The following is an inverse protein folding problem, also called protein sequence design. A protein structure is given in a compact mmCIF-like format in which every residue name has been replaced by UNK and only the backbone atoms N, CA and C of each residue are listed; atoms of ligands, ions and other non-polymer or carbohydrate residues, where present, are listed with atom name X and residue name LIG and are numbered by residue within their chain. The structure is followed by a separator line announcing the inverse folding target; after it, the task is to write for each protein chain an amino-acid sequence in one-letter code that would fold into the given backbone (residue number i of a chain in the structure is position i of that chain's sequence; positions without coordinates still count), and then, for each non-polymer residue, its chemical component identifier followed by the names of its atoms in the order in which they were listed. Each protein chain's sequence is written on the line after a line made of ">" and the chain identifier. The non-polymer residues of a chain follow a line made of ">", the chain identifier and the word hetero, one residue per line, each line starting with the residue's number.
data_IF_077225507594
#
_entry.id   IF_077225507594
#
_cell.length_a   1.000
_cell.length_b   1.000
_cell.length_c   1.000
_cell.angle_alpha   90.00
_cell.angle_beta   90.00
_cell.angle_gamma   90.00
#
_symmetry.space_group_name_H-M   'P 1'
#
loop_
_entity.id
_entity.type
_entity.pdbx_description
1 polymer ?
#
# COMPACT_ATOMS: atom_id res chain seq x y z
N UNK A 1 -47.86 -16.35 54.59
CA UNK A 1 -49.30 -15.69 53.65
C UNK A 1 -48.94 -14.58 54.44
N UNK A 2 -49.64 -13.40 53.75
CA UNK A 2 -49.38 -12.91 52.51
C UNK A 2 -49.14 -11.18 52.62
N UNK A 3 -48.85 -10.68 50.98
CA UNK A 3 -49.28 -9.45 50.60
C UNK A 3 -49.30 -8.16 51.30
N UNK A 4 -49.15 -6.87 50.71
CA UNK A 4 -49.31 -6.21 49.48
C UNK A 4 -48.27 -5.20 49.40
N UNK A 5 -48.08 -4.52 47.93
CA UNK A 5 -47.20 -3.78 47.15
C UNK A 5 -48.20 -2.37 47.67
N UNK A 6 -47.10 -1.55 47.29
CA UNK A 6 -47.68 -0.08 46.93
C UNK A 6 -46.31 0.96 46.37
N UNK A 7 -47.46 0.94 45.22
CA UNK A 7 -46.71 1.92 43.95
C UNK A 7 -47.57 3.11 43.95
N UNK A 8 -47.21 4.05 44.02
CA UNK A 8 -47.71 5.89 43.23
C UNK A 8 -47.68 5.81 42.10
N UNK A 9 -48.59 5.23 41.07
CA UNK A 9 -48.81 6.15 39.86
C UNK A 9 -49.01 7.38 39.56
N UNK A 10 -47.94 8.20 39.19
CA UNK A 10 -48.23 9.54 39.06
C UNK A 10 -48.27 10.00 37.41
N UNK A 11 -48.96 10.68 37.00
CA UNK A 11 -49.45 10.46 35.24
C UNK A 11 -48.65 11.74 34.37
N UNK A 12 -48.12 10.93 33.56
CA UNK A 12 -48.27 11.84 32.13
C UNK A 12 -48.86 13.14 31.72
N UNK A 13 -48.39 14.25 31.70
CA UNK A 13 -48.97 15.19 30.63
C UNK A 13 -48.42 15.00 29.34
N UNK A 14 -49.49 15.48 28.38
CA UNK A 14 -49.41 15.58 26.86
C UNK A 14 -49.63 16.39 26.35
N UNK A 15 -48.18 16.92 25.96
CA UNK A 15 -48.22 18.69 25.26
C UNK A 15 -46.84 18.38 24.69
N UNK A 16 -46.35 18.67 23.68
CA UNK A 16 -46.49 19.59 22.59
C UNK A 16 -45.42 20.19 21.97
N UNK A 17 -44.59 19.90 21.00
CA UNK A 17 -44.11 20.71 19.49
C UNK A 17 -42.82 20.89 19.66
N UNK A 18 -41.95 20.87 18.96
CA UNK A 18 -41.04 21.81 18.21
C UNK A 18 -39.65 22.51 18.79
N UNK A 19 -38.76 21.63 19.26
CA UNK A 19 -37.27 21.82 19.20
C UNK A 19 -36.39 21.14 18.35
N UNK A 20 -36.50 19.90 18.93
CA UNK A 20 -35.46 18.35 18.77
C UNK A 20 -35.22 18.44 17.33
N UNK A 21 -35.66 18.81 16.32
CA UNK A 21 -34.89 18.42 14.81
C UNK A 21 -34.05 18.87 14.36
N UNK A 22 -33.68 20.51 14.21
CA UNK A 22 -32.76 20.90 14.28
C UNK A 22 -31.43 20.25 14.98
N UNK A 23 -31.58 20.17 16.09
CA UNK A 23 -29.98 19.81 16.62
C UNK A 23 -29.15 18.61 16.04
N UNK A 24 -30.19 17.43 16.11
CA UNK A 24 -30.26 16.02 15.17
C UNK A 24 -29.43 16.31 13.25
N UNK A 25 -30.18 17.11 13.28
CA UNK A 25 -29.86 17.46 11.66
C UNK A 25 -28.33 17.71 11.29
N UNK A 26 -28.10 18.84 12.25
CA UNK A 26 -26.71 19.38 11.90
C UNK A 26 -25.85 18.63 12.43
N UNK A 27 -25.65 17.46 13.50
CA UNK A 27 -24.65 16.12 13.88
C UNK A 27 -24.04 15.71 12.45
N UNK A 28 -25.32 15.21 11.91
CA UNK A 28 -25.50 14.18 10.53
C UNK A 28 -24.35 14.77 9.51
N UNK A 29 -24.72 16.22 9.54
CA UNK A 29 -24.00 16.88 8.08
C UNK A 29 -22.51 17.04 7.96
N UNK A 30 -21.42 17.13 9.40
CA UNK A 30 -20.29 17.32 9.69
C UNK A 30 -19.34 15.56 9.33
N UNK A 31 -20.01 14.59 9.05
CA UNK A 31 -19.90 13.44 9.30
C UNK A 31 -19.88 12.78 7.95
N UNK A 32 -20.59 13.04 6.75
CA UNK A 32 -20.37 12.77 5.53
C UNK A 32 -19.15 13.00 4.72
N UNK A 33 -18.87 14.43 5.07
CA UNK A 33 -17.55 15.34 4.63
C UNK A 33 -15.99 14.66 4.57
N UNK A 34 -15.95 13.61 6.14
CA UNK A 34 -14.42 13.21 6.58
C UNK A 34 -14.54 12.28 6.03
N UNK A 35 -15.88 11.20 6.10
CA UNK A 35 -15.60 9.78 5.45
C UNK A 35 -15.59 10.10 3.67
N UNK A 36 -15.81 11.26 3.24
CA UNK A 36 -15.59 10.87 1.58
C UNK A 36 -13.74 11.51 1.50
N UNK A 37 -13.51 12.13 2.20
CA UNK A 37 -11.62 12.64 1.65
C UNK A 37 -11.20 11.26 2.41
N UNK A 38 -11.18 10.48 3.14
CA UNK A 38 -10.42 9.15 3.87
C UNK A 38 -10.57 8.47 2.61
N UNK A 39 -12.06 7.84 2.03
CA UNK A 39 -11.97 7.36 0.84
C UNK A 39 -11.73 7.94 -0.66
N UNK A 40 -11.27 9.12 -0.89
CA UNK A 40 -10.69 9.45 -2.11
C UNK A 40 -9.06 9.10 -1.69
N UNK A 41 -8.43 9.59 -0.64
CA UNK A 41 -7.01 9.56 -0.31
C UNK A 41 -6.63 7.96 -0.47
N UNK A 42 -7.40 6.99 0.27
CA UNK A 42 -6.91 5.33 0.25
C UNK A 42 -7.63 5.26 -1.59
N UNK A 43 -8.20 5.52 -1.86
CA UNK A 43 -8.44 5.05 -3.40
C UNK A 43 -7.41 5.45 -4.56
N UNK A 44 -7.13 6.72 -4.18
CA UNK A 44 -5.88 7.37 -5.06
C UNK A 44 -4.50 7.02 -4.54
N UNK A 45 -3.79 6.62 -3.20
CA UNK A 45 -2.82 5.40 -2.95
C UNK A 45 -3.33 3.92 -3.58
N UNK A 46 -4.82 3.55 -3.72
CA UNK A 46 -4.92 2.19 -4.32
C UNK A 46 -4.41 2.21 -5.79
N UNK A 47 -5.24 3.32 -6.38
CA UNK A 47 -4.96 3.57 -7.84
C UNK A 47 -3.28 3.83 -8.29
N UNK A 48 -3.01 4.88 -7.56
CA UNK A 48 -1.11 4.99 -7.78
C UNK A 48 -0.48 3.88 -7.41
N UNK A 49 -0.70 2.46 -6.09
CA UNK A 49 -0.39 1.48 -6.47
C UNK A 49 -0.31 0.70 -7.45
N UNK A 50 -1.94 0.77 -7.25
CA UNK A 50 -2.40 -0.45 -8.57
C UNK A 50 -1.93 -0.01 -10.26
N UNK A 51 -1.52 1.50 -10.10
CA UNK A 51 -1.36 1.89 -11.34
C UNK A 51 -0.31 2.11 -11.94
N UNK A 52 0.53 2.13 -11.14
CA UNK A 52 2.04 2.96 -11.89
C UNK A 52 3.45 2.63 -10.72
N UNK A 53 2.76 2.46 -9.41
CA UNK A 53 4.21 1.57 -8.72
C UNK A 53 4.34 0.05 -8.68
N UNK A 54 3.46 -0.45 -8.62
CA UNK A 54 3.51 -2.34 -9.09
C UNK A 54 2.83 -2.01 -10.63
N UNK A 55 3.79 -2.48 -10.97
CA UNK A 55 4.10 -2.38 -12.49
C UNK A 55 2.33 -2.87 -13.31
N UNK A 56 1.70 -1.95 -13.92
CA UNK A 56 0.49 -2.20 -14.71
C UNK A 56 0.52 -3.78 -14.66
N UNK A 57 -0.48 -4.36 -15.06
CA UNK A 57 -0.95 -5.47 -15.07
C UNK A 57 -0.27 -5.35 -16.71
N UNK A 58 -0.47 -4.62 -17.97
CA UNK A 58 0.04 -4.90 -19.15
C UNK A 58 1.70 -5.20 -19.15
N UNK A 59 2.59 -4.21 -17.94
CA UNK A 59 4.26 -4.30 -18.29
C UNK A 59 4.60 -6.02 -17.67
N UNK A 60 4.11 -6.36 -16.36
CA UNK A 60 4.20 -7.62 -15.83
C UNK A 60 3.10 -8.79 -16.69
N UNK A 61 2.53 -8.73 -17.23
CA UNK A 61 1.35 -10.04 -17.96
C UNK A 61 1.74 -10.05 -19.16
N UNK A 62 2.22 -9.23 -20.42
CA UNK A 62 2.83 -8.74 -21.51
C UNK A 62 4.12 -9.87 -21.87
N UNK A 63 4.84 -9.35 -20.86
CA UNK A 63 6.39 -10.66 -20.65
C UNK A 63 6.13 -11.91 -20.41
N UNK A 64 5.05 -12.07 -19.53
CA UNK A 64 4.30 -13.05 -18.85
C UNK A 64 3.74 -13.92 -20.18
N UNK A 65 3.07 -13.59 -20.71
CA UNK A 65 1.97 -13.48 -21.99
C UNK A 65 3.22 -14.22 -23.20
N UNK A 66 4.20 -13.42 -23.36
CA UNK A 66 5.28 -14.01 -24.40
C UNK A 66 6.06 -15.27 -23.44
N UNK A 67 6.12 -15.13 -22.48
CA UNK A 67 7.32 -15.88 -22.19
C UNK A 67 6.39 -17.68 -22.28
N UNK A 68 5.28 -17.55 -22.02
CA UNK A 68 4.26 -18.53 -21.93
C UNK A 68 4.08 -19.53 -23.68
N UNK A 69 3.58 -18.37 -24.47
CA UNK A 69 3.11 -18.47 -25.34
C UNK A 69 4.26 -18.16 -26.78
N UNK A 70 5.82 -17.94 -26.29
CA UNK A 70 6.61 -18.07 -27.66
C UNK A 70 6.41 -19.42 -28.39
N UNK A 71 6.63 -19.50 -29.12
CA UNK A 71 6.64 -20.95 -30.48
C UNK A 71 7.69 -21.59 -30.00
N UNK A 72 9.14 -21.09 -31.07
CA UNK A 72 10.30 -21.42 -30.30
C UNK A 72 10.60 -21.79 -28.89
N UNK A 73 11.40 -23.05 -28.90
CA UNK A 73 11.46 -23.37 -27.56
C UNK A 73 12.34 -22.65 -26.99
N UNK A 74 13.51 -22.58 -27.89
CA UNK A 74 14.89 -21.98 -27.14
C UNK A 74 14.81 -20.64 -26.60
N UNK A 75 14.08 -20.30 -27.53
CA UNK A 75 13.81 -18.48 -26.98
C UNK A 75 12.95 -18.42 -25.73
N UNK A 76 12.00 -19.21 -25.83
CA UNK A 76 10.97 -19.29 -24.55
C UNK A 76 12.02 -19.77 -23.22
N UNK A 77 12.54 -20.89 -23.50
CA UNK A 77 13.77 -21.20 -22.49
C UNK A 77 14.73 -19.84 -22.11
N UNK A 78 15.21 -19.13 -23.13
CA UNK A 78 15.88 -17.85 -22.70
C UNK A 78 15.33 -16.90 -22.37
N UNK A 79 13.95 -16.67 -22.32
CA UNK A 79 12.93 -15.43 -21.73
C UNK A 79 12.69 -15.75 -20.65
N UNK A 80 12.19 -17.11 -20.35
CA UNK A 80 12.02 -17.86 -18.88
C UNK A 80 13.13 -17.55 -17.83
N UNK A 81 14.52 -17.91 -18.19
CA UNK A 81 15.76 -17.36 -17.92
C UNK A 81 16.11 -15.52 -17.23
N UNK A 82 15.96 -15.12 -18.21
CA UNK A 82 15.82 -13.84 -18.05
C UNK A 82 15.35 -12.99 -17.38
N UNK A 83 13.56 -13.34 -16.98
CA UNK A 83 12.65 -13.18 -15.90
C UNK A 83 12.83 -13.69 -14.63
N UNK A 84 13.62 -14.90 -14.65
CA UNK A 84 13.58 -15.60 -13.49
C UNK A 84 14.90 -14.76 -12.99
N UNK A 85 16.36 -14.44 -13.77
CA UNK A 85 17.33 -13.70 -13.16
C UNK A 85 17.00 -12.04 -12.77
N UNK A 86 16.18 -11.44 -13.71
CA UNK A 86 15.33 -10.07 -13.05
C UNK A 86 14.48 -10.27 -12.10
N UNK A 87 13.77 -11.49 -11.58
CA UNK A 87 12.83 -11.55 -10.44
C UNK A 87 13.57 -11.63 -9.05
N UNK A 88 14.68 -12.26 -9.34
CA UNK A 88 15.79 -12.94 -8.08
C UNK A 88 16.58 -11.38 -7.75
N UNK A 89 16.95 -10.92 -9.02
CA UNK A 89 17.55 -9.40 -8.44
C UNK A 89 16.58 -8.28 -8.31
N UNK A 90 15.24 -8.26 -8.42
CA UNK A 90 14.47 -7.32 -8.23
C UNK A 90 13.88 -7.65 -6.46
N UNK A 91 13.90 -9.42 -5.88
CA UNK A 91 13.44 -9.80 -4.73
C UNK A 91 14.77 -9.26 -3.70
N UNK A 92 15.96 -9.65 -3.95
CA UNK A 92 17.08 -9.18 -3.57
C UNK A 92 17.22 -7.55 -2.87
N UNK A 93 16.78 -6.59 -3.63
CA UNK A 93 16.82 -5.77 -4.38
C UNK A 93 15.74 -4.93 -3.07
N UNK A 94 14.59 -5.60 -3.28
CA UNK A 94 13.28 -5.70 -2.27
C UNK A 94 13.77 -6.07 -0.65
N UNK A 95 14.58 -7.22 -0.83
CA UNK A 95 14.71 -7.64 0.45
C UNK A 95 15.70 -6.52 1.55
N UNK A 96 16.87 -5.89 0.45
CA UNK A 96 18.21 -5.22 1.47
C UNK A 96 17.04 -3.70 1.71
N UNK A 97 16.41 -3.03 0.99
CA UNK A 97 15.72 -1.66 0.94
C UNK A 97 14.33 -2.31 2.44
N UNK A 98 13.92 -3.35 2.60
CA UNK A 98 12.90 -3.78 3.28
C UNK A 98 13.65 -3.70 4.84
N UNK A 99 15.18 -4.21 5.10
CA UNK A 99 15.61 -4.81 6.05
C UNK A 99 16.15 -2.98 6.99
N UNK A 100 16.54 -2.15 5.44
CA UNK A 100 17.35 -0.77 5.52
C UNK A 100 15.83 0.32 6.22
N UNK A 101 14.74 -0.15 5.66
CA UNK A 101 13.39 0.77 6.41
C UNK A 101 13.27 0.00 7.84
N UNK A 102 12.96 -0.51 7.98
CA UNK A 102 13.09 -1.60 9.14
C UNK A 102 13.92 -1.01 10.58
N UNK A 103 15.04 -1.01 10.44
CA UNK A 103 16.04 -0.13 10.69
C UNK A 103 15.56 1.27 11.06
N UNK A 104 15.76 1.70 10.33
CA UNK A 104 15.12 3.33 9.97
C UNK A 104 13.95 3.45 11.09
N UNK A 105 12.82 3.01 10.78
CA UNK A 105 11.59 2.69 11.51
C UNK A 105 11.86 2.94 12.93
N UNK A 106 12.83 1.79 13.23
CA UNK A 106 13.32 1.61 14.64
C UNK A 106 13.96 2.46 15.15
N UNK A 107 14.81 3.17 14.62
CA UNK A 107 15.60 4.09 14.92
C UNK A 107 15.10 5.50 15.27
N UNK A 108 13.69 5.49 14.67
CA UNK A 108 13.08 6.65 14.40
C UNK A 108 12.49 7.48 15.63
N UNK A 109 11.86 5.87 16.72
CA UNK A 109 11.40 5.81 18.28
C UNK A 109 12.22 6.68 19.07
N UNK A 110 13.67 6.31 18.54
CA UNK A 110 14.70 7.22 19.58
C UNK A 110 15.28 8.77 19.21
N UNK A 111 14.52 9.29 18.16
CA UNK A 111 14.73 10.46 18.18
C UNK A 111 14.44 11.81 18.53
N UNK A 112 15.16 13.00 19.01
CA UNK A 112 14.47 13.90 20.18
C UNK A 112 12.87 14.09 19.66
N UNK A 113 11.89 13.86 20.56
CA UNK A 113 10.39 13.91 20.80
C UNK A 113 10.61 15.25 20.44
N UNK A 114 10.05 16.20 19.17
CA UNK A 114 8.77 17.12 19.12
C UNK A 114 7.68 17.53 20.04
N UNK A 115 7.37 16.37 20.60
CA UNK A 115 6.43 16.43 22.07
C UNK A 115 7.50 17.21 23.05
N UNK A 116 6.49 18.28 23.86
CA UNK A 116 7.31 18.28 25.42
C UNK A 116 7.52 16.79 26.48
N UNK A 117 8.91 17.08 26.97
CA UNK A 117 8.92 15.81 27.74
C UNK A 117 7.93 15.17 28.65
N UNK A 118 6.82 16.14 28.83
CA UNK A 118 5.87 15.91 30.00
C UNK A 118 4.75 14.80 29.04
N UNK A 119 4.76 14.79 28.12
CA UNK A 119 3.52 14.18 26.88
C UNK A 119 4.01 13.34 26.42
N UNK A 120 2.81 11.84 26.83
CA UNK A 120 3.05 10.68 25.74
C UNK A 120 2.79 10.74 24.41
N UNK A 121 3.95 10.10 23.61
CA UNK A 121 3.91 10.44 22.14
C UNK A 121 2.28 9.73 21.77
N UNK A 122 1.52 10.21 20.97
CA UNK A 122 -0.06 9.50 20.61
C UNK A 122 -0.16 8.51 19.83
N UNK A 123 -1.22 7.92 20.63
CA UNK A 123 -1.27 6.01 19.98
C UNK A 123 -1.13 6.16 18.74
N UNK A 124 -1.68 6.82 17.74
CA UNK A 124 -1.72 7.02 16.47
C UNK A 124 -0.13 6.35 15.70
N UNK A 125 0.61 7.60 16.33
CA UNK A 125 2.08 7.78 16.14
C UNK A 125 2.34 6.31 16.60
N UNK A 126 2.55 5.90 17.61
CA UNK A 126 3.26 4.80 17.84
C UNK A 126 2.33 3.46 17.06
N UNK A 127 1.14 3.34 16.37
CA UNK A 127 0.40 2.47 15.87
C UNK A 127 1.05 2.18 14.31
N UNK A 128 1.52 3.45 13.90
CA UNK A 128 2.11 3.25 12.77
C UNK A 128 3.04 2.90 12.19
N UNK A 129 3.81 3.08 13.57
CA UNK A 129 5.84 2.49 13.36
C UNK A 129 5.22 1.12 13.71
N UNK A 130 4.54 0.87 14.43
CA UNK A 130 4.54 -0.99 14.76
C UNK A 130 4.23 -1.72 13.08
N UNK A 131 3.03 -0.96 12.65
CA UNK A 131 2.62 -1.25 11.34
C UNK A 131 4.05 -1.23 10.71
N UNK A 132 4.48 -0.57 10.32
CA UNK A 132 5.34 -0.57 9.62
C UNK A 132 6.32 -1.10 9.28
N UNK A 133 6.89 -1.41 10.64
CA UNK A 133 7.98 -2.66 11.22
C UNK A 133 7.40 -3.76 10.71
N UNK A 134 6.46 -3.96 10.68
CA UNK A 134 5.48 -5.57 10.75
C UNK A 134 5.29 -5.76 9.11
N UNK A 135 5.18 -5.01 8.36
CA UNK A 135 5.32 -4.82 7.29
C UNK A 135 6.60 -4.65 6.49
N UNK A 136 7.49 -4.40 6.83
CA UNK A 136 9.07 -4.11 6.99
C UNK A 136 9.73 -5.53 6.77
N UNK A 137 9.06 -6.02 7.95
CA UNK A 137 9.63 -7.87 8.02
C UNK A 137 8.80 -8.84 7.23
N UNK A 138 7.89 -8.14 7.11
CA UNK A 138 6.70 -8.98 5.99
C UNK A 138 7.52 -9.36 4.57
N UNK A 139 7.83 -7.88 4.16
CA UNK A 139 8.44 -8.08 2.72
C UNK A 139 9.39 -8.51 2.87
N UNK A 140 11.04 -7.88 3.63
CA UNK A 140 11.97 -9.18 4.11
C UNK A 140 11.74 -10.85 3.69
N UNK A 141 10.46 -11.36 4.28
CA UNK A 141 10.21 -12.94 4.63
C UNK A 141 9.93 -13.41 3.39
N UNK A 142 9.08 -12.35 2.93
CA UNK A 142 8.17 -12.87 1.77
C UNK A 142 9.61 -13.15 0.37
N UNK A 143 10.39 -11.77 0.52
CA UNK A 143 11.05 -11.93 -0.62
C UNK A 143 12.53 -12.55 -0.34
N UNK A 144 12.67 -13.27 0.67
CA UNK A 144 12.87 -14.51 0.93
C UNK A 144 13.08 -15.69 0.67
N UNK A 145 11.74 -15.96 1.27
CA UNK A 145 10.88 -16.69 1.08
C UNK A 145 10.52 -17.38 -0.95
N UNK A 146 10.24 -16.06 -1.67
CA UNK A 146 10.40 -16.37 -3.03
C UNK A 146 11.49 -16.44 -3.53
N UNK A 147 12.64 -16.17 -2.99
CA UNK A 147 14.00 -15.83 -3.63
C UNK A 147 14.18 -18.05 -3.60
N UNK A 148 14.07 -18.48 -2.37
CA UNK A 148 14.65 -19.97 -2.21
C UNK A 148 13.35 -20.67 -2.89
N UNK A 149 12.22 -20.31 -3.08
CA UNK A 149 11.08 -21.25 -4.03
C UNK A 149 11.53 -20.91 -5.30
N UNK A 150 12.12 -19.59 -6.05
CA UNK A 150 12.86 -19.61 -6.94
C UNK A 150 13.87 -20.48 -7.61
N UNK A 151 15.69 -20.19 -6.52
CA UNK A 151 15.91 -20.80 -6.46
C UNK A 151 15.56 -22.51 -6.66
N UNK A 152 14.97 -23.13 -6.11
CA UNK A 152 14.68 -24.37 -5.30
C UNK A 152 13.88 -24.72 -7.08
N UNK A 153 13.37 -24.09 -7.42
CA UNK A 153 12.61 -24.57 -9.12
C UNK A 153 13.46 -24.31 -9.88
N UNK A 154 14.24 -23.46 -10.06
CA UNK A 154 15.79 -23.22 -10.93
C UNK A 154 16.67 -24.25 -10.55
N UNK A 155 17.17 -25.18 -9.86
CA UNK A 155 18.35 -25.90 -9.14
C UNK A 155 17.38 -27.38 -10.18
N UNK A 156 15.68 -27.84 -10.47
CA UNK A 156 15.47 -28.79 -10.71
C UNK A 156 16.01 -29.20 -12.62
N UNK A 157 16.32 -30.47 -12.94
CA UNK A 157 16.24 -30.62 -14.50
C UNK A 157 15.82 -29.46 -15.27
N UNK A 158 14.35 -29.59 -15.15
CA UNK A 158 13.28 -29.37 -15.77
C UNK A 158 12.97 -27.85 -15.35
N UNK A 159 13.84 -27.10 -13.96
CA UNK A 159 13.20 -25.96 -13.28
C UNK A 159 12.98 -24.68 -14.34
N UNK A 160 13.02 -24.43 -15.28
CA UNK A 160 12.44 -23.61 -16.75
C UNK A 160 10.93 -23.92 -16.88
N UNK A 161 10.85 -25.05 -17.13
CA UNK A 161 9.16 -25.75 -17.34
C UNK A 161 8.35 -25.81 -16.05
N UNK A 162 9.17 -26.21 -15.05
CA UNK A 162 8.03 -25.89 -13.68
C UNK A 162 8.23 -24.24 -13.44
N UNK A 163 8.78 -23.27 -13.63
CA UNK A 163 9.08 -21.72 -13.80
C UNK A 163 7.28 -21.89 -14.74
N UNK A 164 7.53 -22.25 -15.69
CA UNK A 164 6.24 -21.67 -16.73
C UNK A 164 5.14 -22.38 -15.94
N UNK A 165 5.30 -23.83 -15.52
CA UNK A 165 3.96 -24.19 -15.31
C UNK A 165 3.49 -23.44 -13.96
N UNK A 166 4.60 -23.05 -13.08
CA UNK A 166 3.99 -22.41 -11.76
C UNK A 166 3.76 -20.86 -12.36
N UNK A 167 3.69 -20.54 -13.33
CA UNK A 167 2.82 -19.07 -14.16
C UNK A 167 1.90 -19.16 -14.87
N UNK A 168 1.45 -20.34 -15.56
CA UNK A 168 0.65 -20.45 -16.15
C UNK A 168 -0.88 -21.07 -15.44
N UNK A 169 -1.87 -20.43 -16.01
CA UNK A 169 -3.17 -21.10 -15.63
C UNK A 169 -3.47 -22.47 -16.73
N UNK A 170 -3.90 -23.36 -15.86
CA UNK A 170 -4.72 -24.72 -16.54
C UNK A 170 -5.31 -24.22 -18.16
N UNK A 171 -6.15 -23.62 -18.25
CA UNK A 171 -7.39 -22.96 -19.26
C UNK A 171 -6.20 -22.22 -20.03
N UNK A 172 -6.66 -23.10 -21.30
CA UNK A 172 -6.22 -22.11 -22.62
C UNK A 172 -7.30 -21.22 -23.15
N UNK A 173 -7.11 -19.90 -23.83
CA UNK A 173 -7.84 -19.53 -24.31
C UNK A 173 -7.74 -18.72 -25.49
N UNK A 174 -8.37 -18.84 -26.33
CA UNK A 174 -8.21 -18.80 -27.87
C UNK A 174 -8.25 -16.97 -27.99
N UNK A 175 -7.41 -16.43 -28.22
CA UNK A 175 -6.50 -15.16 -28.65
C UNK A 175 -6.61 -14.88 -30.01
N UNK A 176 -7.19 -14.31 -30.34
CA UNK A 176 -7.58 -14.23 -31.99
C UNK A 176 -7.77 -15.85 -33.00
N UNK A 177 -6.47 -16.16 -33.51
CA UNK A 177 -6.97 -17.36 -34.20
C UNK A 177 -6.15 -18.57 -33.39
N UNK A 178 -5.54 -18.82 -32.16
CA UNK A 178 -4.13 -19.28 -31.49
C UNK A 178 -4.69 -19.68 -30.37
N UNK A 179 -4.53 -20.73 -29.87
CA UNK A 179 -4.97 -21.02 -28.44
C UNK A 179 -3.56 -20.69 -27.34
N UNK A 180 -3.48 -19.95 -26.47
CA UNK A 180 -2.87 -19.27 -25.53
C UNK A 180 -2.59 -19.46 -24.14
N UNK A 181 -1.83 -19.69 -23.55
CA UNK A 181 -2.04 -19.97 -22.04
C UNK A 181 -1.90 -18.43 -21.38
N UNK A 182 -2.81 -18.29 -20.21
CA UNK A 182 -3.01 -17.07 -19.54
C UNK A 182 -2.06 -17.26 -18.44
N UNK A 183 -1.49 -16.35 -17.96
CA UNK A 183 -0.49 -16.48 -16.77
C UNK A 183 -1.74 -15.90 -15.52
N UNK A 184 -1.49 -16.88 -14.48
CA UNK A 184 -2.75 -16.57 -13.54
C UNK A 184 -2.55 -15.63 -13.00
N UNK A 185 -3.61 -14.73 -12.81
CA UNK A 185 -3.48 -13.47 -12.13
C UNK A 185 -3.35 -13.41 -10.47
N UNK A 186 -3.07 -14.88 -9.53
CA UNK A 186 -3.18 -14.79 -8.13
C UNK A 186 -1.84 -14.89 -8.10
N UNK A 187 -1.11 -15.71 -9.32
CA UNK A 187 0.61 -15.87 -8.84
C UNK A 187 1.03 -14.70 -9.08
N UNK A 188 0.52 -13.60 -10.33
CA UNK A 188 1.07 -12.60 -10.69
C UNK A 188 0.74 -11.37 -8.97
N UNK A 189 -0.09 -11.39 -8.33
CA UNK A 189 -0.34 -10.89 -7.17
C UNK A 189 0.83 -11.56 -6.03
N UNK A 190 1.09 -12.57 -5.94
CA UNK A 190 1.56 -13.11 -4.95
C UNK A 190 3.13 -13.28 -5.01
N UNK A 191 3.74 -13.11 -6.40
CA UNK A 191 5.35 -12.35 -7.23
C UNK A 191 5.56 -11.09 -6.69
N UNK A 192 4.29 -10.53 -6.72
CA UNK A 192 4.27 -8.87 -6.30
C UNK A 192 3.93 -8.01 -4.73
N UNK A 193 3.84 -9.24 -3.48
CA UNK A 193 3.21 -9.42 -2.54
C UNK A 193 4.55 -8.77 -1.64
N UNK A 194 5.95 -8.33 -1.92
CA UNK A 194 7.05 -8.16 -1.33
C UNK A 194 7.42 -7.31 -1.60
N UNK A 195 7.17 -6.60 -2.69
CA UNK A 195 6.61 -4.94 -3.35
C UNK A 195 5.67 -4.32 -2.19
N UNK A 196 4.35 -4.98 -2.41
CA UNK A 196 2.82 -4.27 -1.35
C UNK A 196 3.17 -4.34 -0.21
N UNK A 197 4.30 -5.66 0.71
CA UNK A 197 4.54 -4.82 1.88
C UNK A 197 5.24 -4.22 2.34
N UNK A 198 6.61 -3.62 1.31
CA UNK A 198 7.54 -2.64 1.53
C UNK A 198 6.83 -1.59 1.42
N UNK A 199 5.68 -1.55 0.64
CA UNK A 199 5.08 0.00 -0.17
C UNK A 199 4.38 -0.22 1.04
N UNK A 200 3.21 -0.61 1.90
CA UNK A 200 2.93 -0.58 2.97
C UNK A 200 3.35 0.07 4.33
N UNK A 201 4.95 -0.57 4.44
CA UNK A 201 5.92 0.25 5.62
C UNK A 201 6.22 1.41 5.36
N UNK A 202 6.37 1.57 4.15
CA UNK A 202 6.50 3.33 3.79
C UNK A 202 5.33 4.16 4.04
N UNK A 203 4.43 4.13 3.46
CA UNK A 203 3.12 4.94 3.68
C UNK A 203 2.88 4.85 5.07
N UNK A 204 3.14 3.93 5.89
CA UNK A 204 3.08 3.76 7.43
C UNK A 204 3.98 5.00 8.20
N UNK A 205 5.63 4.80 7.70
CA UNK A 205 6.33 5.48 7.43
C UNK A 205 6.22 7.01 8.09
N UNK A 206 5.54 7.37 6.28
CA UNK A 206 5.01 8.98 6.19
C UNK A 206 3.95 9.07 7.00
N UNK A 207 3.13 8.70 7.24
CA UNK A 207 1.69 8.70 8.06
C UNK A 207 2.30 9.01 9.54
N UNK A 208 2.90 8.04 9.95
CA UNK A 208 3.67 7.93 11.47
C UNK A 208 3.87 9.13 11.42
N UNK A 209 4.83 9.79 10.42
CA UNK A 209 6.44 11.27 10.71
C UNK A 209 4.79 12.82 10.21
N UNK A 210 3.76 12.09 9.35
CA UNK A 210 2.70 13.68 9.35
C UNK A 210 2.18 13.40 10.59
N UNK A 211 1.56 12.76 11.27
CA UNK A 211 0.76 12.65 12.62
C UNK A 211 1.54 12.88 13.94
N UNK A 212 3.01 12.26 13.76
CA UNK A 212 3.59 13.27 14.44
C UNK A 212 4.22 14.51 14.94
N UNK A 213 4.38 15.04 13.63
CA UNK A 213 4.70 16.67 13.66
C UNK A 213 3.28 17.70 14.10
N UNK A 214 2.43 17.14 13.50
CA UNK A 214 1.04 17.71 13.38
C UNK A 214 -0.01 17.64 14.47
N UNK A 215 0.62 16.48 15.70
CA UNK A 215 0.65 16.94 16.72
C UNK A 215 1.39 17.31 18.08
N UNK A 216 2.41 17.39 17.25
CA UNK A 216 3.30 18.77 18.46
C UNK A 216 2.67 20.16 18.18
N UNK A 217 2.36 19.94 16.81
CA UNK A 217 1.18 21.34 16.47
C UNK A 217 0.23 21.93 17.45
N UNK A 218 -0.62 20.49 17.28
CA UNK A 218 -2.23 21.03 18.27
C UNK A 218 -2.12 20.39 19.63
N UNK A 219 -0.77 20.09 20.34
CA UNK A 219 -0.28 20.50 21.36
C UNK A 219 0.14 21.64 22.22
N UNK A 220 0.90 22.35 21.55
CA UNK A 220 1.25 23.88 21.58
C UNK A 220 0.21 24.85 21.49
N UNK A 221 -0.87 24.44 21.01
CA UNK A 221 -1.99 25.30 20.44
C UNK A 221 -2.84 24.89 21.94
N UNK A 222 -3.12 24.01 22.18
CA UNK A 222 -3.98 23.41 22.97
C UNK A 222 -3.22 24.22 24.57
N UNK A 223 -2.04 24.01 24.62
CA UNK A 223 -0.59 24.90 26.11
C UNK A 223 -1.66 26.14 25.99
N UNK A 224 -1.69 27.41 24.92
CA UNK A 224 -1.67 28.56 24.80
C UNK A 224 -0.63 29.48 24.67
N UNK A 225 0.28 28.24 23.90
CA UNK A 225 1.44 28.66 23.88
C UNK A 225 1.85 29.47 22.34
N UNK A 226 0.68 29.20 21.44
CA UNK A 226 0.42 29.76 20.05
C UNK A 226 1.19 28.70 19.22
N UNK A 227 1.05 29.16 17.88
CA UNK A 227 1.70 28.78 16.89
C UNK A 227 3.21 29.00 16.79
N UNK A 228 3.73 28.74 17.68
CA UNK A 228 5.67 28.98 18.15
C UNK A 228 6.12 27.70 16.64
N UNK A 229 7.81 27.44 17.68
CA UNK A 229 8.54 27.20 16.52
C UNK A 229 7.97 25.66 15.99
N UNK A 230 7.38 24.51 16.76
CA UNK A 230 6.71 23.56 16.24
C UNK A 230 5.72 23.74 14.93
N UNK A 231 5.05 24.68 14.77
CA UNK A 231 4.08 25.08 13.61
C UNK A 231 4.97 25.51 12.72
N UNK A 232 6.45 26.28 12.30
CA UNK A 232 7.00 26.63 11.72
C UNK A 232 7.72 25.15 11.00
N UNK A 233 8.08 24.20 12.07
CA UNK A 233 8.74 22.86 11.96
C UNK A 233 7.61 21.87 10.88
N UNK A 234 6.62 21.94 11.11
CA UNK A 234 5.08 21.63 10.31
C UNK A 234 4.81 22.12 9.05
N UNK A 235 5.22 23.44 8.59
CA UNK A 235 4.84 24.11 7.67
C UNK A 235 5.76 23.60 6.88
N UNK A 236 6.89 23.57 7.40
CA UNK A 236 8.57 23.59 6.50
C UNK A 236 8.10 21.54 5.99
N UNK A 237 8.38 20.77 7.21
CA UNK A 237 8.06 18.99 6.68
C UNK A 237 6.94 19.26 6.09
N UNK A 238 5.52 19.49 6.07
CA UNK A 238 4.46 19.30 5.01
C UNK A 238 4.74 19.94 3.48
N UNK A 239 5.47 20.89 3.78
CA UNK A 239 5.59 21.63 1.92
C UNK A 239 6.51 20.44 1.68
N UNK A 240 8.34 19.95 2.20
CA UNK A 240 8.96 19.16 1.35
C UNK A 240 8.44 17.91 1.50
N UNK A 241 7.39 17.07 2.02
CA UNK A 241 6.43 15.90 1.94
C UNK A 241 5.70 16.62 0.55
N UNK A 242 5.01 17.17 0.40
CA UNK A 242 4.50 17.43 -0.94
C UNK A 242 4.75 17.98 -1.94
N UNK A 243 6.30 18.45 -1.82
CA UNK A 243 6.75 18.68 -3.27
C UNK A 243 7.69 17.22 -3.69
N UNK A 244 8.25 15.95 -2.44
CA UNK A 244 8.33 15.06 -3.18
C UNK A 244 7.29 14.18 -3.34
N UNK A 245 6.43 14.05 -2.65
CA UNK A 245 5.04 13.44 -3.03
C UNK A 245 4.64 13.75 -4.78
N UNK A 246 4.65 15.04 -5.11
CA UNK A 246 4.83 15.39 -6.49
C UNK A 246 5.47 15.09 -7.64
N UNK A 247 7.13 15.10 -7.24
CA UNK A 247 7.92 14.81 -8.15
C UNK A 247 8.08 13.06 -8.07
N UNK A 248 7.83 12.66 -6.76
CA UNK A 248 7.39 10.69 -6.74
C UNK A 248 5.96 10.46 -8.18
N UNK A 249 5.44 11.13 -7.61
CA UNK A 249 3.85 10.87 -8.65
C UNK A 249 4.35 10.98 -10.11
N UNK A 250 4.76 12.51 -10.40
CA UNK A 250 5.42 12.41 -11.75
C UNK A 250 6.60 11.94 -12.08
N UNK A 251 6.69 11.33 -11.42
CA UNK A 251 8.06 10.07 -11.97
C UNK A 251 7.52 8.65 -12.20
N UNK A 252 6.55 8.47 -11.56
CA UNK A 252 5.41 7.25 -11.61
C UNK A 252 4.61 7.53 -12.74
N UNK A 253 4.21 8.31 -12.97
CA UNK A 253 3.26 9.28 -14.36
C UNK A 253 3.80 9.19 -15.47
N UNK A 254 5.91 9.69 -15.60
CA UNK A 254 6.20 9.97 -16.48
C UNK A 254 6.64 7.97 -17.25
N UNK A 255 7.47 7.30 -16.33
CA UNK A 255 7.62 6.19 -16.83
C UNK A 255 6.48 5.33 -17.05
N UNK A 256 4.72 5.74 -16.85
CA UNK A 256 4.04 4.98 -17.75
C UNK A 256 4.06 5.29 -19.36
N UNK A 257 4.69 4.23 -19.75
CA UNK A 257 4.36 3.92 -20.72
C UNK A 257 4.04 2.89 -21.67
N UNK A 258 2.45 2.78 -22.19
CA UNK A 258 1.87 1.55 -22.57
C UNK A 258 2.79 0.70 -23.54
N UNK A 259 3.33 -0.59 -23.56
CA UNK A 259 4.20 -1.22 -24.20
C UNK A 259 3.06 -1.24 -25.45
N UNK A 260 3.74 -0.78 -26.79
CA UNK A 260 3.06 -1.16 -28.15
C UNK A 260 3.03 -2.89 -27.98
N UNK A 261 1.70 -3.07 -28.29
CA UNK A 261 1.41 -4.29 -28.74
C UNK A 261 2.53 -4.61 -29.96
N UNK A 262 3.63 -6.06 -29.97
CA UNK A 262 4.34 -6.16 -30.31
C UNK A 262 4.41 -6.81 -32.01
N UNK A 263 3.53 -5.70 -32.65
CA UNK A 263 3.98 -5.39 -33.92
C UNK A 263 4.04 -4.05 -34.55
N UNK A 264 3.91 -3.27 -33.61
CA UNK A 264 4.44 -1.59 -33.68
C UNK A 264 5.42 -1.07 -33.61
N UNK A 265 6.65 -1.85 -33.41
CA UNK A 265 8.29 -1.71 -33.49
C UNK A 265 8.35 -1.60 -34.87
N UNK A 266 8.15 -0.55 -36.02
CA UNK A 266 9.14 -0.30 -37.44
C UNK A 266 10.08 0.40 -36.58
N UNK A 267 11.19 -0.53 -36.53
CA UNK A 267 12.70 0.36 -36.35
C UNK A 267 12.62 1.42 -37.82
N UNK A 268 12.61 2.83 -36.90
CA UNK A 268 12.92 3.76 -37.94
C UNK A 268 14.52 3.52 -37.90
N UNK A 269 14.52 3.56 -39.25
CA UNK A 269 16.46 3.33 -39.93
C UNK A 269 16.66 4.93 -39.49
#
# INVERSE_FOLDING_TARGET
>A
MPYSDDLPQTRTPLLGNNGQSEAAARIRSTSRSVKNQGSRAVSFIVHIFRGGLFSPPTLTYDPLLLLLNHDDQDERNRLTENWKDNKLQELNFVGVVSALLANVLTSTGSWPNLLPPETTTPWPVRTCWFCGIAFALASVLTAADQTIRLHRMAGHRDGLVLIRQSLRTQDRVLIGTEWKYRPRKMQVYAWQLSVLFLAGAVLCMISGMIFLVWSAVAEDIGRGKGFDDNGKVAVIFTSFALITAIIFVLGQTTLYYPVPKGGDIEDSD
#
